data_IF_876495290755
#
_entry.id   IF_876495290755
#
_cell.length_a   1.000
_cell.length_b   1.000
_cell.length_c   1.000
_cell.angle_alpha   90.00
_cell.angle_beta   90.00
_cell.angle_gamma   90.00
#
_symmetry.space_group_name_H-M   'P 1'
#
loop_
_entity.id
_entity.type
_entity.pdbx_description
1 polymer ?
#
# COMPACT_ATOMS: atom_id res chain seq x y z
N UNK A 1 -9.96 -38.84 5.02
CA UNK A 1 -10.59 -38.00 4.58
C UNK A 1 -10.28 -37.23 5.08
N UNK A 2 -9.14 -36.76 4.86
CA UNK A 2 -8.55 -34.89 5.37
C UNK A 2 -7.63 -34.51 4.47
N UNK A 3 -8.33 -33.56 3.70
CA UNK A 3 -8.10 -32.83 2.68
C UNK A 3 -9.25 -31.86 1.84
N UNK A 4 -10.04 -31.06 2.78
CA UNK A 4 -10.68 -30.27 2.12
C UNK A 4 -10.93 -28.86 3.52
N UNK A 5 -10.42 -29.09 4.48
CA UNK A 5 -9.97 -28.19 5.14
C UNK A 5 -8.47 -27.37 5.16
N UNK A 6 -7.54 -27.81 5.07
CA UNK A 6 -5.95 -27.53 4.90
C UNK A 6 -5.61 -26.36 3.64
N UNK A 7 -6.55 -26.42 2.99
CA UNK A 7 -6.01 -25.51 1.96
C UNK A 7 -6.75 -24.00 1.92
N UNK A 8 -7.91 -24.22 2.58
CA UNK A 8 -8.83 -22.49 3.49
C UNK A 8 -7.43 -22.17 4.58
N UNK A 9 -6.95 -23.08 5.33
CA UNK A 9 -6.37 -21.92 6.51
C UNK A 9 -5.15 -21.81 5.83
N UNK A 10 -4.44 -21.89 4.45
CA UNK A 10 -3.03 -21.45 4.18
C UNK A 10 -3.33 -20.25 3.53
N UNK A 11 -4.56 -19.62 2.79
CA UNK A 11 -4.74 -17.90 2.46
C UNK A 11 -4.26 -17.45 3.49
N UNK A 12 -4.52 -17.77 4.88
CA UNK A 12 -4.00 -16.93 6.04
C UNK A 12 -2.87 -16.49 7.01
N UNK A 13 -1.97 -17.89 6.26
CA UNK A 13 -0.56 -18.10 6.56
C UNK A 13 0.17 -16.84 5.75
N UNK A 14 0.84 -15.83 6.74
CA UNK A 14 1.60 -14.53 6.22
C UNK A 14 1.03 -13.44 6.02
N UNK A 15 2.18 -12.75 6.29
CA UNK A 15 1.86 -11.15 6.86
C UNK A 15 1.34 -10.58 5.45
N UNK A 16 0.22 -9.29 6.06
CA UNK A 16 -0.56 -8.70 4.78
C UNK A 16 0.03 -8.19 3.60
N UNK A 17 1.88 -8.03 3.83
CA UNK A 17 2.64 -7.79 2.71
C UNK A 17 3.17 -9.01 1.74
N UNK A 18 3.06 -10.25 2.31
CA UNK A 18 3.25 -11.21 1.58
C UNK A 18 2.37 -11.27 0.23
N UNK A 19 0.87 -11.15 0.87
CA UNK A 19 -0.06 -12.06 0.91
C UNK A 19 -0.14 -10.85 -1.00
N UNK A 20 -0.39 -9.45 -0.09
CA UNK A 20 -0.43 -8.47 -1.58
C UNK A 20 0.29 -8.81 -2.52
N UNK A 21 2.00 -9.34 -2.24
CA UNK A 21 2.95 -9.56 -3.38
C UNK A 21 2.35 -10.92 -3.88
N UNK A 22 1.38 -12.14 -3.24
CA UNK A 22 1.21 -13.05 -4.05
C UNK A 22 -0.10 -12.72 -5.02
N UNK A 23 -0.95 -11.89 -4.75
CA UNK A 23 -1.83 -11.26 -5.26
C UNK A 23 -1.83 -10.60 -6.78
N UNK A 24 -0.16 -9.37 -6.60
CA UNK A 24 0.53 -8.91 -7.38
C UNK A 24 0.91 -9.78 -8.75
N UNK A 25 1.38 -11.02 -8.25
CA UNK A 25 2.32 -11.80 -9.31
C UNK A 25 1.12 -12.91 -9.51
N UNK A 26 0.09 -13.24 -9.67
CA UNK A 26 -1.03 -14.14 -10.04
C UNK A 26 -2.16 -13.60 -10.34
N UNK A 27 -2.56 -12.29 -9.94
CA UNK A 27 -3.69 -11.81 -10.25
C UNK A 27 -3.59 -11.26 -12.00
N UNK A 28 -4.93 -11.08 -12.18
CA UNK A 28 -5.22 -10.52 -13.74
C UNK A 28 -4.56 -9.32 -14.30
N UNK A 29 -3.20 -9.24 -14.84
CA UNK A 29 -2.57 -7.83 -15.18
C UNK A 29 -2.78 -6.51 -15.49
N UNK A 30 -3.94 -6.91 -15.93
CA UNK A 30 -4.65 -5.33 -16.48
C UNK A 30 -5.17 -5.02 -14.55
N UNK A 31 -6.03 -5.53 -14.16
CA UNK A 31 -6.60 -5.21 -12.87
C UNK A 31 -5.72 -4.35 -12.16
N UNK A 32 -4.85 -5.31 -11.76
CA UNK A 32 -3.68 -5.07 -11.09
C UNK A 32 -2.70 -3.75 -11.62
N UNK A 33 -2.24 -3.16 -12.66
CA UNK A 33 -2.25 -2.08 -13.49
C UNK A 33 -2.81 -0.86 -12.78
N UNK A 34 -4.41 -1.13 -13.31
CA UNK A 34 -5.10 0.01 -13.06
C UNK A 34 -5.32 -0.04 -11.68
N UNK A 35 -5.79 -0.82 -10.05
CA UNK A 35 -5.50 -0.55 -8.92
C UNK A 35 -4.35 0.16 -8.80
N UNK A 36 -2.91 -0.22 -9.46
CA UNK A 36 -1.31 0.06 -9.01
C UNK A 36 -1.91 1.71 -9.78
N UNK A 37 -2.30 1.79 -10.55
CA UNK A 37 -1.93 3.33 -10.94
C UNK A 37 -3.07 4.24 -10.53
N UNK A 38 -3.82 3.56 -10.21
CA UNK A 38 -4.54 4.36 -9.15
C UNK A 38 -4.28 4.86 -7.46
N UNK A 39 -3.63 3.93 -7.39
CA UNK A 39 -2.64 3.87 -5.92
C UNK A 39 -1.59 5.29 -5.83
N UNK A 40 -0.95 5.16 -7.12
CA UNK A 40 -0.15 5.89 -7.88
C UNK A 40 -0.53 7.73 -7.60
N UNK A 41 -1.48 7.59 -8.38
CA UNK A 41 -2.27 9.24 -8.73
C UNK A 41 -3.00 9.50 -6.99
N UNK A 42 -2.81 8.89 -6.23
CA UNK A 42 -3.72 8.81 -4.92
C UNK A 42 -2.26 9.59 -4.05
N UNK A 43 -1.14 8.52 -4.19
CA UNK A 43 0.36 9.16 -3.02
C UNK A 43 0.66 10.51 -3.85
N UNK A 44 0.62 10.29 -5.31
CA UNK A 44 1.04 12.01 -6.36
C UNK A 44 0.45 13.09 -5.58
N UNK A 45 -1.08 12.92 -5.42
CA UNK A 45 -2.34 13.58 -4.88
C UNK A 45 -2.11 14.46 -3.43
N UNK A 46 -1.36 13.43 -2.81
CA UNK A 46 -1.21 13.34 -1.06
C UNK A 46 0.22 13.91 -1.30
N UNK A 47 1.13 13.98 -1.65
CA UNK A 47 2.33 14.82 -1.92
C UNK A 47 2.17 16.18 -2.57
N UNK A 48 0.92 16.30 -3.37
CA UNK A 48 1.04 17.85 -3.79
C UNK A 48 0.01 18.83 -2.76
N UNK A 49 -1.11 18.20 -1.93
CA UNK A 49 -1.69 18.96 -1.16
C UNK A 49 -1.32 18.69 -0.18
N UNK A 50 0.64 18.28 0.32
CA UNK A 50 1.06 18.53 1.58
C UNK A 50 1.91 19.46 0.87
N UNK A 51 2.36 19.52 -0.24
CA UNK A 51 3.72 20.95 -0.85
C UNK A 51 2.10 21.93 -0.63
N UNK A 52 0.96 22.40 -1.06
CA UNK A 52 0.21 23.20 -1.42
C UNK A 52 0.00 23.51 0.17
N UNK A 53 0.04 22.73 0.98
CA UNK A 53 -0.40 23.12 2.94
C UNK A 53 0.49 23.81 3.59
N UNK A 54 1.98 23.31 3.02
CA UNK A 54 3.18 23.90 3.54
C UNK A 54 3.99 24.24 2.47
N UNK A 55 3.56 25.03 1.98
CA UNK A 55 4.36 25.59 0.84
C UNK A 55 5.28 26.45 1.41
N UNK A 56 5.11 27.17 2.93
CA UNK A 56 6.28 28.36 3.63
C UNK A 56 7.05 27.08 3.94
N UNK A 57 6.77 25.75 4.45
CA UNK A 57 8.26 25.08 5.23
C UNK A 57 8.65 24.31 3.73
N UNK A 58 7.99 24.07 3.29
CA UNK A 58 9.06 22.91 2.13
C UNK A 58 9.82 23.85 0.91
N UNK A 59 10.95 24.16 0.68
CA UNK A 59 11.61 24.68 -1.16
C UNK A 59 10.64 23.69 -2.29
N UNK A 60 10.81 24.79 -3.20
CA UNK A 60 10.32 24.09 -4.08
C UNK A 60 11.08 22.94 -4.86
N UNK A 61 12.49 22.28 -4.49
CA UNK A 61 13.28 21.39 -5.09
C UNK A 61 12.57 20.44 -4.29
N UNK A 62 11.80 20.26 -3.74
CA UNK A 62 10.74 18.49 -2.85
C UNK A 62 12.08 18.04 -1.69
N UNK A 63 13.23 18.32 -1.49
CA UNK A 63 13.76 17.31 -0.80
C UNK A 63 13.59 17.67 0.79
N UNK A 64 13.13 18.70 1.14
CA UNK A 64 13.10 19.16 2.51
C UNK A 64 11.62 18.45 3.10
N UNK A 65 10.67 18.01 1.96
CA UNK A 65 9.55 17.04 1.91
C UNK A 65 9.76 15.54 2.52
N UNK A 66 10.71 15.01 1.50
CA UNK A 66 11.14 13.99 1.66
C UNK A 66 11.70 13.19 3.34
N UNK A 67 12.91 14.72 3.91
CA UNK A 67 13.70 14.43 4.78
C UNK A 67 12.49 14.40 6.15
N UNK A 68 11.53 15.04 5.86
CA UNK A 68 10.53 14.81 6.94
C UNK A 68 9.63 14.05 6.64
N UNK A 69 9.33 13.20 5.86
CA UNK A 69 9.05 12.04 5.71
C UNK A 69 9.45 11.00 6.28
N UNK A 70 10.89 10.86 5.72
CA UNK A 70 11.73 9.69 6.62
C UNK A 70 11.57 10.03 8.02
N UNK A 71 11.92 10.89 8.54
CA UNK A 71 12.40 11.58 9.95
C UNK A 71 10.93 10.57 10.33
N UNK A 72 9.46 11.20 9.36
CA UNK A 72 8.46 10.62 10.38
C UNK A 72 8.23 8.97 10.30
N UNK A 73 8.66 8.63 9.85
CA UNK A 73 9.07 7.28 9.50
C UNK A 73 9.65 6.50 10.73
N UNK A 74 10.88 6.91 10.73
CA UNK A 74 11.64 6.59 11.55
C UNK A 74 11.05 6.49 12.95
N UNK A 75 10.74 7.76 13.50
CA UNK A 75 9.97 8.63 14.80
C UNK A 75 8.38 7.60 15.14
N UNK A 76 7.49 7.08 14.36
CA UNK A 76 6.52 6.58 14.48
C UNK A 76 6.11 4.94 13.95
N UNK A 77 7.57 4.63 13.68
CA UNK A 77 7.89 3.36 12.90
C UNK A 77 6.42 2.11 13.17
N UNK A 78 6.09 2.20 14.25
CA UNK A 78 5.29 0.76 14.50
C UNK A 78 3.83 1.54 14.09
N UNK A 79 3.58 2.77 14.45
CA UNK A 79 1.99 3.17 14.55
C UNK A 79 2.33 3.66 12.22
N UNK A 80 3.05 3.39 11.37
CA UNK A 80 3.65 3.61 10.10
C UNK A 80 3.44 2.13 9.92
N UNK A 81 4.08 1.33 10.37
CA UNK A 81 3.69 -0.40 10.00
C UNK A 81 2.37 -0.98 10.40
N UNK A 82 1.44 -0.40 11.16
CA UNK A 82 0.27 -0.71 11.54
C UNK A 82 -0.45 0.02 10.05
N UNK A 83 -0.22 1.28 10.30
CA UNK A 83 -1.12 1.78 8.95
C UNK A 83 -0.67 1.09 7.41
N UNK A 84 0.16 0.86 7.17
CA UNK A 84 1.06 0.22 5.92
C UNK A 84 0.15 -1.06 5.93
N UNK A 85 0.08 -1.83 7.10
CA UNK A 85 -0.88 -3.20 7.01
C UNK A 85 -2.09 -3.31 6.25
N UNK A 86 -2.50 -2.03 6.56
CA UNK A 86 -4.01 -2.00 6.34
C UNK A 86 -3.82 -1.24 4.95
N UNK A 87 -3.34 -0.62 4.46
CA UNK A 87 -2.75 -0.46 3.27
C UNK A 87 -3.00 -1.59 2.04
N UNK A 88 -1.66 -2.65 2.83
CA UNK A 88 -2.06 -3.98 1.72
C UNK A 88 -3.19 -4.58 2.08
N UNK A 89 -3.63 -4.84 2.86
CA UNK A 89 -5.34 -4.96 3.37
C UNK A 89 -6.07 -4.43 1.76
N UNK A 90 -6.17 -3.18 2.11
CA UNK A 90 -7.03 -2.45 0.99
C UNK A 90 -6.75 -2.52 -0.68
N UNK A 91 -5.71 -2.81 -0.82
CA UNK A 91 -5.34 -3.01 -1.97
C UNK A 91 -5.53 -4.20 -2.67
N UNK A 92 -5.22 -5.21 -1.65
CA UNK A 92 -5.32 -6.28 -2.18
C UNK A 92 -6.92 -6.82 -2.22
N UNK A 93 -7.86 -6.57 -1.29
CA UNK A 93 -9.06 -5.91 -1.37
C UNK A 93 -9.73 -5.49 -2.76
N UNK A 94 -9.07 -4.26 -2.96
CA UNK A 94 -9.34 -3.51 -4.21
C UNK A 94 -9.04 -4.63 -6.14
N UNK A 95 -8.07 -5.06 -5.86
CA UNK A 95 -7.78 -5.95 -6.80
C UNK A 95 -8.75 -7.59 -6.73
N UNK A 96 -8.84 -8.53 -5.71
CA UNK A 96 -9.43 -9.15 -5.60
C UNK A 96 -10.80 -8.93 -5.98
N UNK A 97 -11.63 -7.77 -5.87
CA UNK A 97 -13.20 -7.50 -5.93
C UNK A 97 -13.30 -7.45 -7.22
N UNK A 98 -12.35 -6.93 -8.11
CA UNK A 98 -12.70 -6.73 -9.42
C UNK A 98 -12.07 -8.11 -10.17
N UNK A 99 -12.07 -8.88 -9.74
CA UNK A 99 -11.82 -10.55 -9.97
C UNK A 99 -12.50 -11.39 -9.98
N UNK A 100 -13.61 -11.24 -9.27
CA UNK A 100 -15.53 -11.74 -9.53
C UNK A 100 -16.45 -11.12 -10.35
#
# INVERSE_FOLDING_TARGET
MYGLFEDEDDIFMGSPKSKLMDVLFNANNDVVRYELEKFIDRAAAMEMMMKQKCAETFGDNGDDMEKDIQSYILSNRDEVDAFSKNLYIEMMGAILSQSE
#
